data_IF_541826844924
#
_entry.id   IF_541826844924
#
_cell.length_a   1.000
_cell.length_b   1.000
_cell.length_c   1.000
_cell.angle_alpha   90.00
_cell.angle_beta   90.00
_cell.angle_gamma   90.00
#
_symmetry.space_group_name_H-M   'P 1'
#
loop_
_entity.id
_entity.type
_entity.pdbx_description
1 polymer ?
#
# COMPACT_ATOMS: atom_id res chain seq x y z
N UNK A 1 9.25 -20.16 15.92
CA UNK A 1 9.64 -19.17 15.44
C UNK A 1 9.01 -17.67 16.18
N UNK A 2 7.72 -18.16 16.38
CA UNK A 2 6.59 -17.17 17.36
C UNK A 2 7.08 -17.21 18.84
N UNK A 3 6.98 -17.65 19.88
CA UNK A 3 8.05 -18.34 20.40
C UNK A 3 8.88 -17.39 20.95
N UNK A 4 10.32 -17.50 20.27
CA UNK A 4 11.35 -16.91 20.24
C UNK A 4 11.20 -15.24 20.00
N UNK A 5 9.92 -14.32 19.51
CA UNK A 5 9.94 -12.81 19.28
C UNK A 5 10.12 -12.31 20.47
N UNK A 6 11.00 -11.04 20.56
CA UNK A 6 11.25 -10.27 21.59
C UNK A 6 9.95 -9.36 21.91
N UNK A 7 9.92 -8.39 22.61
CA UNK A 7 9.01 -7.89 23.20
C UNK A 7 8.00 -7.09 22.28
N UNK A 8 9.63 -6.86 21.75
CA UNK A 8 8.73 -5.73 20.26
C UNK A 8 8.54 -6.01 18.85
N UNK A 9 8.67 -7.14 18.73
CA UNK A 9 8.57 -8.16 17.77
C UNK A 9 7.01 -8.73 17.48
N UNK A 10 6.80 -8.37 16.36
CA UNK A 10 5.25 -9.20 15.78
C UNK A 10 5.88 -9.59 14.73
N UNK A 11 5.23 -11.35 14.40
CA UNK A 11 4.89 -12.01 13.14
C UNK A 11 4.12 -11.39 12.59
N UNK A 12 4.53 -11.28 11.40
CA UNK A 12 3.42 -10.49 10.07
C UNK A 12 3.18 -11.68 9.08
N UNK A 13 2.28 -12.05 8.99
CA UNK A 13 1.83 -13.54 7.82
C UNK A 13 1.44 -12.96 6.92
N UNK A 14 2.20 -13.20 5.54
CA UNK A 14 1.61 -12.93 4.38
C UNK A 14 0.97 -13.57 3.53
N UNK A 15 0.02 -13.58 2.58
CA UNK A 15 -0.51 -14.64 2.23
C UNK A 15 -0.20 -14.18 0.53
N UNK A 16 -0.64 -15.06 -0.18
CA UNK A 16 -0.37 -15.16 -1.58
C UNK A 16 -1.69 -15.87 -2.11
N UNK A 17 -2.34 -15.98 -3.47
CA UNK A 17 -3.15 -16.23 -4.01
C UNK A 17 -2.26 -17.33 -5.03
N UNK A 18 -3.22 -18.70 -5.23
CA UNK A 18 -2.71 -20.07 -5.80
C UNK A 18 -2.28 -19.06 -7.29
N UNK A 19 -0.83 -19.32 -8.11
CA UNK A 19 -0.25 -18.91 -9.57
C UNK A 19 -0.20 -20.22 -10.17
N UNK A 20 -0.83 -20.14 -11.18
CA UNK A 20 -0.85 -21.74 -11.94
C UNK A 20 0.55 -21.78 -12.40
N UNK A 21 1.40 -22.76 -12.38
CA UNK A 21 2.52 -23.10 -12.52
C UNK A 21 3.33 -23.85 -12.26
N UNK A 22 3.99 -23.70 -10.92
CA UNK A 22 5.57 -23.07 -10.36
C UNK A 22 5.08 -24.34 -8.90
N UNK A 23 4.15 -23.37 -7.78
CA UNK A 23 4.70 -23.91 -6.47
C UNK A 23 2.99 -23.93 -5.97
N UNK A 24 2.55 -23.98 -5.06
CA UNK A 24 1.59 -24.33 -4.23
C UNK A 24 1.89 -23.27 -3.09
N UNK A 25 0.49 -22.21 -3.13
CA UNK A 25 0.79 -21.54 -1.76
C UNK A 25 0.53 -22.05 -0.39
N UNK A 26 0.94 -21.94 0.62
CA UNK A 26 0.53 -22.69 1.90
C UNK A 26 -0.36 -21.39 2.83
N UNK A 27 -0.53 -20.34 2.67
CA UNK A 27 -1.67 -19.74 2.57
C UNK A 27 -1.68 -18.91 1.44
N UNK A 28 -2.92 -18.79 1.42
CA UNK A 28 -3.02 -18.89 -0.05
C UNK A 28 -4.40 -17.96 -0.02
N UNK A 29 -4.99 -17.33 1.21
CA UNK A 29 -5.73 -15.92 1.42
C UNK A 29 -5.68 -15.64 2.56
N UNK A 30 -6.19 -14.66 2.83
CA UNK A 30 -6.34 -13.48 4.06
C UNK A 30 -6.93 -13.79 4.78
N UNK A 31 -8.22 -14.78 5.04
CA UNK A 31 -8.87 -15.58 5.97
C UNK A 31 -7.94 -16.94 6.50
N UNK A 32 -6.94 -17.46 5.78
CA UNK A 32 -6.43 -18.30 6.07
C UNK A 32 -5.31 -18.02 6.92
N UNK A 33 -4.53 -16.82 6.60
CA UNK A 33 -3.51 -15.86 7.33
C UNK A 33 -4.35 -15.34 8.54
N UNK A 34 -5.33 -15.02 8.40
CA UNK A 34 -6.10 -14.57 9.68
C UNK A 34 -6.47 -15.48 11.20
N UNK A 35 -6.61 -16.76 10.14
CA UNK A 35 -6.58 -18.22 11.55
C UNK A 35 -5.51 -18.22 12.08
N UNK A 36 -4.65 -18.47 11.13
CA UNK A 36 -3.17 -18.69 11.88
C UNK A 36 -2.62 -17.89 12.87
N UNK A 37 -2.92 -16.13 12.39
CA UNK A 37 -2.71 -15.21 13.17
C UNK A 37 -3.45 -14.90 14.59
N UNK A 38 -4.88 -15.84 14.77
CA UNK A 38 -5.32 -15.80 16.09
C UNK A 38 -4.82 -16.91 16.58
N UNK A 39 -4.67 -17.98 16.03
CA UNK A 39 -4.36 -19.65 16.62
C UNK A 39 -2.88 -18.97 17.13
N UNK A 40 -2.10 -18.21 16.76
CA UNK A 40 -0.76 -18.15 17.04
C UNK A 40 -0.46 -16.97 18.39
N UNK A 41 -1.74 -16.11 18.28
CA UNK A 41 -1.72 -14.76 19.70
C UNK A 41 -1.67 -13.43 18.58
N UNK A 42 -1.86 -12.41 19.95
CA UNK A 42 -1.89 -11.21 19.60
C UNK A 42 -0.66 -10.76 18.63
N UNK A 43 0.71 -11.45 19.11
CA UNK A 43 1.89 -10.46 17.84
C UNK A 43 2.46 -11.66 16.88
N UNK A 44 0.80 -11.99 16.54
CA UNK A 44 0.51 -12.59 15.08
C UNK A 44 -0.73 -11.82 14.05
N UNK A 45 -0.18 -10.83 13.39
CA UNK A 45 -0.71 -10.00 12.38
C UNK A 45 -0.70 -10.43 10.96
N UNK A 46 -1.42 -10.10 10.45
CA UNK A 46 -1.72 -10.28 8.43
C UNK A 46 -0.85 -8.98 8.12
N UNK A 47 -0.18 -9.32 6.52
CA UNK A 47 0.44 -9.05 6.28
C UNK A 47 -0.46 -8.76 4.68
N UNK A 48 -0.62 -7.46 4.11
CA UNK A 48 -2.01 -7.60 3.35
C UNK A 48 -1.10 -6.93 2.07
N UNK A 49 -0.72 -8.02 1.13
CA UNK A 49 -0.25 -7.44 -0.61
C UNK A 49 -1.08 -7.27 -1.55
N UNK A 50 -1.31 -6.23 -1.60
CA UNK A 50 -2.44 -5.48 -2.92
C UNK A 50 -2.18 -6.34 -3.41
N UNK A 51 -1.44 -6.89 -4.49
CA UNK A 51 -1.31 -7.91 -5.54
C UNK A 51 -1.73 -8.89 -5.29
N UNK A 52 -1.76 -9.70 -4.11
CA UNK A 52 -1.91 -11.15 -3.93
C UNK A 52 -3.33 -11.27 -3.87
N UNK A 53 -4.09 -10.68 -4.68
CA UNK A 53 -5.24 -11.06 -4.40
C UNK A 53 -6.17 -11.57 -6.03
N UNK A 54 -6.73 -12.74 -6.31
CA UNK A 54 -7.68 -13.08 -7.68
C UNK A 54 -8.35 -11.70 -8.14
N UNK A 55 -8.25 -11.45 -9.72
CA UNK A 55 -9.19 -10.46 -9.99
C UNK A 55 -10.67 -9.94 -9.63
N UNK A 56 -11.25 -9.07 -9.25
CA UNK A 56 -12.34 -8.70 -8.98
C UNK A 56 -12.27 -8.83 -7.17
N UNK A 57 -11.24 -9.49 -6.53
CA UNK A 57 -11.82 -9.46 -5.02
C UNK A 57 -11.58 -7.99 -4.44
N UNK A 58 -12.92 -7.55 -3.67
CA UNK A 58 -12.96 -6.21 -2.35
C UNK A 58 -11.70 -6.58 -1.65
N UNK A 59 -10.47 -5.76 -1.92
CA UNK A 59 -9.51 -5.93 -0.75
C UNK A 59 -10.24 -4.61 -0.17
N UNK A 60 -10.37 -3.25 -0.32
CA UNK A 60 -11.36 -2.72 1.15
C UNK A 60 -11.83 -3.05 1.73
N UNK A 61 -12.69 -4.07 1.47
CA UNK A 61 -13.39 -5.00 2.75
C UNK A 61 -12.65 -6.24 3.81
N UNK A 62 -11.81 -6.56 3.01
CA UNK A 62 -10.51 -7.22 3.74
C UNK A 62 -9.91 -6.85 4.84
N UNK A 63 -9.62 -5.05 4.27
CA UNK A 63 -9.04 -4.35 5.07
C UNK A 63 -9.68 -3.82 6.40
N UNK A 64 -11.14 -3.06 6.08
CA UNK A 64 -11.97 -2.85 6.69
C UNK A 64 -12.06 -4.44 8.28
N UNK A 65 -12.11 -5.45 7.44
CA UNK A 65 -12.60 -6.95 8.64
C UNK A 65 -11.07 -7.03 9.24
N UNK A 66 -10.31 -6.69 8.36
CA UNK A 66 -8.60 -6.99 9.26
C UNK A 66 -8.44 -6.03 10.05
N UNK A 67 -8.93 -4.37 9.85
CA UNK A 67 -8.55 -3.66 10.96
C UNK A 67 -9.80 -3.65 12.23
N UNK A 68 -11.13 -4.31 11.89
CA UNK A 68 -11.84 -4.68 13.36
C UNK A 68 -11.39 -5.72 13.80
N UNK A 69 -11.12 -6.49 13.45
CA UNK A 69 -10.18 -7.83 14.42
C UNK A 69 -9.29 -7.25 14.90
N UNK A 70 -8.34 -6.30 14.54
CA UNK A 70 -7.15 -5.79 15.29
C UNK A 70 -5.84 -7.11 14.55
N UNK A 71 -6.36 -7.21 13.40
CA UNK A 71 -5.13 -8.32 12.91
C UNK A 71 -4.66 -7.89 11.16
N UNK A 72 -4.93 -6.51 11.26
CA UNK A 72 -4.00 -5.88 9.81
C UNK A 72 -2.70 -5.70 10.63
N UNK A 73 -1.52 -6.10 10.36
CA UNK A 73 -0.57 -5.58 10.96
C UNK A 73 0.95 -4.69 10.01
N UNK A 74 0.22 -5.20 9.00
CA UNK A 74 1.46 -4.83 7.08
C UNK A 74 0.68 -4.28 6.20
N UNK A 75 0.73 -4.03 5.46
CA UNK A 75 0.51 -3.56 4.23
C UNK A 75 1.79 -3.98 3.19
N UNK A 76 1.75 -4.41 2.22
CA UNK A 76 2.43 -4.33 1.23
C UNK A 76 1.55 -3.93 0.07
N UNK A 77 2.39 -2.76 -0.58
CA UNK A 77 1.60 -1.76 -1.37
C UNK A 77 2.40 -2.18 -3.07
N UNK A 78 1.54 -2.54 -3.88
CA UNK A 78 2.12 -2.45 -4.94
C UNK A 78 0.97 -2.23 -6.09
N UNK A 79 0.75 -2.59 -7.63
CA UNK A 79 -0.43 -3.16 -8.37
C UNK A 79 -0.52 -4.48 -9.35
N UNK A 80 -1.62 -4.69 -9.51
CA UNK A 80 -1.37 -5.77 -10.55
C UNK A 80 -2.68 -5.39 -11.82
N UNK A 81 -2.75 -6.47 -12.80
CA UNK A 81 -3.48 -6.39 -13.59
C UNK A 81 -3.67 -7.91 -13.61
N UNK A 82 -3.13 -9.08 -13.89
CA UNK A 82 -3.88 -10.32 -13.86
C UNK A 82 -3.02 -11.31 -13.14
N UNK A 83 -1.87 -11.10 -12.06
CA UNK A 83 -1.00 -11.63 -11.24
C UNK A 83 -0.55 -10.65 -10.29
N UNK A 84 0.64 -11.47 -9.89
CA UNK A 84 1.36 -10.61 -9.15
C UNK A 84 2.36 -9.63 -9.75
N UNK A 85 1.81 -8.72 -10.53
CA UNK A 85 2.43 -7.68 -11.40
C UNK A 85 3.88 -7.35 -11.14
N UNK A 86 3.70 -6.59 -9.45
CA UNK A 86 4.43 -5.36 -8.62
C UNK A 86 4.80 -4.04 -9.56
N UNK A 87 3.21 -3.93 -9.72
CA UNK A 87 3.20 -2.55 -10.52
C UNK A 87 3.67 -1.46 -9.54
N UNK A 88 3.99 -0.14 -10.21
CA UNK A 88 3.68 1.07 -9.51
C UNK A 88 2.51 1.35 -8.78
N UNK A 89 1.97 1.64 -7.90
CA UNK A 89 1.35 1.22 -7.07
C UNK A 89 0.42 2.63 -7.39
N UNK A 90 -1.14 2.07 -7.36
CA UNK A 90 -2.23 2.93 -8.30
C UNK A 90 -2.46 2.78 -9.33
N UNK A 91 -1.11 2.64 -10.28
CA UNK A 91 -0.84 2.49 -11.68
C UNK A 91 -2.55 1.90 -12.38
N UNK A 92 -2.79 0.68 -11.89
CA UNK A 92 -3.93 0.03 -12.47
C UNK A 92 -5.14 0.06 -12.40
N UNK A 93 -5.22 0.67 -10.84
CA UNK A 93 -6.27 1.31 -10.54
C UNK A 93 -6.44 2.53 -9.45
N UNK A 94 -6.38 3.18 -9.54
CA UNK A 94 -6.08 4.32 -8.62
C UNK A 94 -7.73 4.77 -7.50
N UNK A 95 -8.61 4.09 -8.66
CA UNK A 95 -9.84 4.27 -7.57
C UNK A 95 -9.68 2.84 -6.31
N UNK A 96 -9.60 1.68 -6.74
CA UNK A 96 -9.08 0.91 -5.73
C UNK A 96 -8.29 1.66 -5.18
N UNK A 97 -7.03 1.76 -4.74
CA UNK A 97 -6.40 2.12 -4.06
C UNK A 97 -6.87 3.43 -3.44
N UNK A 98 -7.47 4.30 -3.58
CA UNK A 98 -8.71 5.33 -3.24
C UNK A 98 -9.07 4.31 -2.07
N UNK A 99 -9.99 3.72 -2.38
CA UNK A 99 -10.84 2.72 -1.29
C UNK A 99 -10.48 1.86 -0.48
N UNK A 100 -9.24 1.65 -0.93
CA UNK A 100 -8.69 1.10 0.06
C UNK A 100 -8.22 1.80 1.27
N UNK A 101 -7.40 3.09 1.29
CA UNK A 101 -6.96 4.34 1.80
C UNK A 101 -8.09 4.99 2.41
N UNK A 102 -9.29 4.60 2.20
CA UNK A 102 -10.47 5.15 2.85
C UNK A 102 -10.42 4.22 3.93
N UNK A 103 -10.54 2.92 3.84
CA UNK A 103 -10.92 2.36 4.73
C UNK A 103 -9.45 2.20 5.95
N UNK A 104 -8.70 2.25 5.71
CA UNK A 104 -7.40 2.39 6.20
C UNK A 104 -7.97 3.79 7.81
N UNK A 105 -8.25 4.79 7.08
CA UNK A 105 -8.47 5.87 7.50
C UNK A 105 -9.74 5.62 8.44
N UNK A 106 -10.98 5.51 7.94
CA UNK A 106 -12.04 5.24 8.41
C UNK A 106 -11.94 4.45 9.73
N UNK A 107 -10.88 3.12 9.66
CA UNK A 107 -10.89 2.43 10.73
C UNK A 107 -9.43 2.68 11.70
N UNK A 108 -9.10 4.15 11.32
CA UNK A 108 -7.92 4.55 12.69
C UNK A 108 -6.61 3.96 12.03
N UNK A 109 -6.04 3.27 11.18
CA UNK A 109 -5.24 3.05 10.56
C UNK A 109 -4.48 3.84 10.41
N UNK A 110 -4.01 5.07 10.71
CA UNK A 110 -3.37 6.38 10.85
C UNK A 110 -3.37 6.99 12.15
N UNK A 111 -4.21 6.31 13.14
CA UNK A 111 -4.25 7.08 14.68
C UNK A 111 -2.63 6.60 15.09
N UNK A 112 -2.67 7.34 16.20
CA UNK A 112 -2.04 7.17 17.52
C UNK A 112 -1.31 6.19 17.90
N UNK A 113 -2.48 5.57 17.86
CA UNK A 113 -2.03 3.70 18.50
C UNK A 113 -2.48 2.86 17.40
N UNK A 114 -2.18 3.12 16.53
CA UNK A 114 -2.20 2.19 15.53
C UNK A 114 -0.46 1.31 15.35
N UNK A 115 -0.41 0.26 14.93
CA UNK A 115 0.70 -0.26 14.87
C UNK A 115 0.90 -0.94 12.88
N UNK A 116 -0.22 -0.36 12.13
CA UNK A 116 0.21 -0.61 11.13
C UNK A 116 1.80 -0.01 10.18
N UNK A 117 1.96 -1.33 9.43
CA UNK A 117 3.20 -0.52 8.50
C UNK A 117 2.84 -0.47 7.57
N UNK A 118 3.30 0.40 6.60
CA UNK A 118 3.17 0.63 5.50
C UNK A 118 4.42 0.60 4.99
N UNK A 119 4.56 -0.94 3.72
CA UNK A 119 5.64 -0.60 2.72
C UNK A 119 5.06 -0.50 1.48
N UNK A 120 6.57 -0.76 0.47
CA UNK A 120 6.20 -0.70 -0.92
C UNK A 120 6.74 -2.11 -1.42
N UNK A 121 6.30 -2.95 -1.86
CA UNK A 121 6.58 -4.32 -2.96
C UNK A 121 6.49 -4.10 -4.05
N UNK A 122 6.37 -2.87 -4.67
CA UNK A 122 6.61 -2.61 -6.36
C UNK A 122 7.81 -2.73 -6.71
N UNK A 123 7.96 -3.97 -7.68
CA UNK A 123 9.26 -4.15 -8.16
C UNK A 123 9.07 -4.75 -9.18
N UNK A 124 8.98 -4.05 -10.77
CA UNK A 124 8.72 -4.30 -11.72
C UNK A 124 10.34 -4.17 -12.23
N UNK A 125 10.72 -4.98 -13.58
CA UNK A 125 12.33 -4.77 -13.74
C UNK A 125 12.11 -4.40 -15.10
N UNK A 126 11.47 -3.13 -15.55
CA UNK A 126 11.21 -2.74 -16.74
C UNK A 126 11.71 -1.03 -16.38
N UNK A 127 11.26 -0.36 -15.24
CA UNK A 127 11.37 0.67 -14.28
C UNK A 127 12.49 1.08 -13.89
N UNK A 128 13.18 2.29 -13.64
CA UNK A 128 14.22 2.30 -12.74
C UNK A 128 13.69 2.23 -11.27
N UNK A 129 14.34 2.00 -10.31
CA UNK A 129 14.02 1.70 -9.15
C UNK A 129 13.73 2.35 -7.66
N UNK A 130 14.32 3.30 -7.95
CA UNK A 130 13.59 4.57 -7.45
C UNK A 130 13.33 5.80 -7.91
N UNK A 131 13.45 5.92 -9.06
CA UNK A 131 11.89 6.89 -9.57
C UNK A 131 10.62 5.80 -9.51
N UNK A 132 10.32 4.38 -9.80
CA UNK A 132 9.64 3.98 -9.58
C UNK A 132 8.81 4.04 -8.16
N UNK A 133 9.56 3.88 -6.99
CA UNK A 133 9.05 3.57 -5.59
C UNK A 133 8.80 5.01 -5.43
N UNK A 134 9.67 6.67 -5.67
CA UNK A 134 9.52 7.70 -5.95
C UNK A 134 7.78 8.17 -6.10
N UNK A 135 7.21 7.71 -7.20
CA UNK A 135 5.95 7.74 -8.05
C UNK A 135 4.96 6.56 -7.08
N UNK A 136 5.56 5.51 -6.34
CA UNK A 136 4.62 4.55 -5.84
C UNK A 136 3.96 5.51 -4.40
N UNK A 137 4.92 5.98 -3.83
CA UNK A 137 5.00 6.91 -2.24
C UNK A 137 3.98 8.22 -2.63
N UNK A 138 4.52 8.68 -3.93
CA UNK A 138 3.35 9.93 -4.51
C UNK A 138 1.69 9.88 -4.70
N UNK A 139 1.44 8.34 -5.10
CA UNK A 139 0.53 7.94 -5.63
C UNK A 139 -0.46 7.34 -4.17
N UNK A 140 0.56 6.98 -3.02
CA UNK A 140 -0.37 6.62 -2.17
C UNK A 140 -0.43 7.65 -1.34
N UNK A 141 0.44 8.59 -1.15
CA UNK A 141 -0.40 10.19 -0.39
C UNK A 141 -1.00 10.66 -1.01
N UNK A 142 -1.29 10.81 -2.27
CA UNK A 142 -1.92 11.69 -2.90
C UNK A 142 -3.87 10.85 -2.59
N UNK A 143 -4.05 9.84 -2.90
CA UNK A 143 -4.54 8.60 -2.77
C UNK A 143 -5.08 8.70 -1.18
N UNK A 144 -4.13 9.11 0.05
CA UNK A 144 -4.26 8.60 1.19
C UNK A 144 -5.33 10.47 1.95
N UNK A 145 -4.25 11.46 0.77
CA UNK A 145 -4.97 12.64 0.69
C UNK A 145 -6.39 12.71 0.34
N UNK A 146 -6.97 12.29 -0.28
CA UNK A 146 -8.14 11.87 -0.95
C UNK A 146 -8.94 11.80 0.17
N UNK A 147 -9.10 10.71 0.44
CA UNK A 147 -9.05 8.96 1.61
C UNK A 147 -9.46 10.46 2.63
N UNK A 148 -8.53 11.47 3.26
CA UNK A 148 -9.43 12.05 4.46
C UNK A 148 -10.06 13.14 4.05
N UNK A 149 -10.26 13.66 2.63
CA UNK A 149 -11.05 14.79 2.41
C UNK A 149 -12.40 14.04 2.36
N UNK A 150 -12.81 12.70 2.04
CA UNK A 150 -14.21 12.38 2.55
C UNK A 150 -15.23 12.86 3.61
N UNK A 151 -16.14 13.05 3.54
CA UNK A 151 -17.21 13.79 4.27
C UNK A 151 -17.86 12.14 4.86
N UNK A 152 -17.16 12.23 6.15
CA UNK A 152 -18.13 10.62 6.55
C UNK A 152 -18.84 11.21 7.55
N UNK A 153 -19.25 12.55 7.63
CA UNK A 153 -20.75 12.57 8.00
C UNK A 153 -21.92 12.35 7.15
N UNK A 154 -21.51 13.04 6.18
CA UNK A 154 -22.39 13.04 4.88
C UNK A 154 -22.61 11.58 4.44
N UNK A 155 -21.47 10.73 4.09
CA UNK A 155 -21.73 9.49 3.79
C UNK A 155 -22.06 8.38 4.86
N UNK A 156 -21.87 8.68 6.07
CA UNK A 156 -23.08 7.87 6.91
C UNK A 156 -24.47 8.52 6.86
N UNK A 157 -24.60 9.22 6.99
CA UNK A 157 -26.39 9.87 6.80
C UNK A 157 -26.68 8.70 5.85
N UNK A 158 -26.03 9.01 4.36
CA UNK A 158 -26.70 9.02 3.27
C UNK A 158 -26.87 6.74 3.29
N UNK A 159 -26.00 6.34 4.10
CA UNK A 159 -25.67 5.15 4.06
C UNK A 159 -27.09 4.68 4.59
N UNK A 160 -27.10 5.27 5.86
CA UNK A 160 -28.07 5.06 6.65
C UNK A 160 -29.78 5.33 6.47
N UNK A 161 -29.75 6.10 5.44
CA UNK A 161 -31.31 6.68 4.59
C UNK A 161 -31.03 5.61 3.31
N UNK A 162 -30.37 4.96 2.97
CA UNK A 162 -30.21 3.68 1.83
C UNK A 162 -29.88 4.60 0.52
N UNK A 163 -29.12 5.61 1.08
CA UNK A 163 -29.24 6.66 -0.09
C UNK A 163 -27.85 6.22 -1.24
N UNK A 164 -27.70 5.20 -1.93
CA UNK A 164 -26.58 4.54 -2.54
C UNK A 164 -26.26 5.50 -3.66
N UNK A 165 -26.83 6.81 -4.00
CA UNK A 165 -26.24 7.84 -5.25
C UNK A 165 -25.57 9.34 -4.21
N UNK A 166 -26.27 9.09 -3.26
CA UNK A 166 -25.62 10.33 -2.37
C UNK A 166 -24.13 10.00 -1.91
N UNK A 167 -23.97 8.32 -1.01
CA UNK A 167 -22.71 7.91 -0.79
C UNK A 167 -22.04 7.72 -1.88
N UNK A 168 -22.33 7.49 -3.09
CA UNK A 168 -21.41 7.57 -4.03
C UNK A 168 -21.21 8.99 -4.55
N UNK A 169 -21.40 10.13 -4.45
CA UNK A 169 -21.28 10.99 -4.36
C UNK A 169 -20.25 11.16 -3.65
N UNK A 170 -20.68 11.80 -2.23
CA UNK A 170 -19.36 11.62 -1.25
C UNK A 170 -18.22 11.39 -1.73
N UNK A 171 -17.87 10.07 -1.98
CA UNK A 171 -16.64 9.49 -2.13
C UNK A 171 -15.66 9.69 -3.87
N UNK A 172 -16.98 9.57 -4.79
CA UNK A 172 -16.34 9.99 -6.05
C UNK A 172 -16.02 11.93 -5.68
N UNK A 173 -16.67 12.87 -5.33
CA UNK A 173 -16.40 14.46 -5.12
C UNK A 173 -15.21 13.73 -4.56
N UNK A 174 -14.58 13.33 -3.32
CA UNK A 174 -13.20 13.72 -2.55
C UNK A 174 -12.35 12.39 -3.95
N UNK A 175 -12.52 12.03 -4.32
CA UNK A 175 -11.34 11.19 -5.53
C UNK A 175 -11.13 12.00 -6.28
N UNK A 176 -12.22 13.19 -6.87
CA UNK A 176 -11.31 13.67 -7.70
C UNK A 176 -11.02 15.37 -7.87
N UNK A 177 -11.32 15.21 -6.61
CA UNK A 177 -10.25 16.57 -5.41
C UNK A 177 -8.71 16.48 -6.27
N UNK A 178 -8.80 17.44 -6.54
CA UNK A 178 -6.81 17.95 -7.13
C UNK A 178 -5.86 18.48 -5.32
N UNK A 179 -5.41 17.64 -4.85
CA UNK A 179 -4.83 17.37 -3.63
C UNK A 179 -3.34 17.73 -4.18
N UNK A 180 -2.79 17.62 -5.22
CA UNK A 180 -1.52 17.81 -5.59
C UNK A 180 -0.78 18.95 -5.12
N UNK A 181 -1.42 20.48 -5.12
CA UNK A 181 -0.94 21.51 -4.48
C UNK A 181 -0.65 21.17 -3.01
N UNK A 182 -1.47 21.08 -2.11
CA UNK A 182 -1.68 20.78 -0.44
C UNK A 182 -0.58 19.87 -0.42
N UNK A 183 -0.57 18.73 -1.21
CA UNK A 183 0.63 17.88 -0.72
C UNK A 183 1.59 18.63 -1.07
N UNK A 184 2.05 19.01 -2.00
CA UNK A 184 3.61 20.10 -2.56
C UNK A 184 3.77 21.23 -0.92
N UNK A 185 2.49 21.91 -0.79
CA UNK A 185 3.15 22.39 0.67
C UNK A 185 3.09 22.10 1.68
N UNK A 186 2.67 20.74 2.15
CA UNK A 186 2.63 19.46 2.74
C UNK A 186 4.32 19.13 3.13
N UNK A 187 4.60 18.94 1.91
CA UNK A 187 6.15 18.44 1.91
C UNK A 187 7.00 19.81 2.27
N UNK A 188 6.68 20.92 1.42
CA UNK A 188 7.68 22.00 1.83
C UNK A 188 7.50 22.22 3.32
N UNK A 189 6.95 22.22 3.61
CA UNK A 189 6.62 22.69 5.75
C UNK A 189 7.36 21.39 6.15
N UNK A 190 7.52 20.44 5.77
CA UNK A 190 8.65 19.40 6.51
C UNK A 190 9.51 19.39 6.09
N UNK A 191 10.36 20.10 5.14
CA UNK A 191 11.88 20.57 4.12
C UNK A 191 12.07 19.48 3.52
N UNK A 192 11.21 18.91 2.83
CA UNK A 192 11.48 17.57 1.89
C UNK A 192 10.85 18.94 0.19
N UNK A 193 11.08 18.11 -0.87
CA UNK A 193 11.00 19.20 -1.95
C UNK A 193 9.38 19.01 -2.05
N UNK A 194 8.88 19.95 -3.10
CA UNK A 194 7.58 20.28 -3.59
C UNK A 194 7.48 18.92 -4.61
N UNK A 195 8.31 18.92 -5.31
CA UNK A 195 8.31 18.05 -6.46
C UNK A 195 9.97 16.60 -6.26
N UNK A 196 9.24 15.37 -5.43
CA UNK A 196 10.55 15.23 -5.45
C UNK A 196 10.87 14.06 -6.42
N UNK A 197 10.16 14.07 -7.49
CA UNK A 197 10.94 13.56 -8.95
C UNK A 197 11.81 14.54 -9.99
N UNK A 198 11.37 16.25 -9.50
CA UNK A 198 11.74 16.58 -10.33
C UNK A 198 13.79 16.55 -9.34
N UNK A 199 13.17 16.69 -7.96
CA UNK A 199 14.40 16.72 -7.64
C UNK A 199 15.59 15.67 -7.57
N UNK A 200 15.09 14.07 -7.17
CA UNK A 200 15.35 13.20 -7.54
C UNK A 200 16.63 13.81 -8.94
N UNK A 201 15.81 13.91 -10.00
CA UNK A 201 16.40 14.07 -11.39
C UNK A 201 17.70 15.25 -11.17
N UNK A 202 17.19 16.09 -10.43
CA UNK A 202 18.35 17.07 -10.47
C UNK A 202 19.33 17.10 -9.85
N UNK A 203 18.92 15.82 -9.29
CA UNK A 203 20.30 15.32 -8.12
C UNK A 203 21.54 14.48 -9.00
N UNK A 204 21.22 14.03 -9.67
CA UNK A 204 22.07 13.63 -10.69
C UNK A 204 22.71 12.04 -9.92
N UNK A 205 21.81 11.26 -9.04
CA UNK A 205 21.84 10.50 -8.28
C UNK A 205 21.74 9.28 -9.75
N UNK A 206 21.43 9.31 -10.32
CA UNK A 206 20.84 8.15 -11.37
C UNK A 206 22.40 7.59 -12.05
N UNK A 207 22.78 9.14 -12.62
CA UNK A 207 24.46 8.50 -13.48
C UNK A 207 25.24 8.84 -12.18
N UNK A 208 25.10 9.31 -11.04
CA UNK A 208 26.36 9.10 -10.15
C UNK A 208 26.42 7.56 -10.13
N UNK A 209 25.76 7.15 -9.64
CA UNK A 209 25.58 5.42 -9.42
C UNK A 209 25.69 4.48 -10.19
N UNK A 210 24.89 4.59 -11.87
CA UNK A 210 25.59 4.12 -12.85
C UNK A 210 27.11 3.73 -13.11
N UNK A 211 27.41 5.26 -12.80
CA UNK A 211 29.28 5.29 -13.02
C UNK A 211 30.06 4.61 -12.16
N UNK A 212 29.72 4.74 -10.55
CA UNK A 212 29.96 3.85 -9.32
C UNK A 212 29.68 2.44 -9.39
N UNK A 213 28.86 1.86 -10.08
CA UNK A 213 28.48 0.29 -10.11
C UNK A 213 29.39 -0.30 -11.63
N UNK A 214 29.42 0.69 -12.58
CA UNK A 214 30.31 0.40 -13.94
C UNK A 214 31.69 0.08 -13.43
N UNK A 215 32.15 1.22 -12.99
CA UNK A 215 33.26 0.84 -12.17
C UNK A 215 34.08 -0.16 -11.34
N UNK A 216 32.56 -0.62 -10.63
CA UNK A 216 33.09 -1.99 -9.70
C UNK A 216 32.49 -3.59 -10.57
N UNK A 217 31.83 -3.22 -11.56
CA UNK A 217 31.60 -4.51 -12.24
C UNK A 217 32.47 -4.85 -12.81
N UNK A 218 34.13 -4.41 -12.81
CA UNK A 218 34.90 -4.80 -13.88
C UNK A 218 35.83 -5.45 -12.78
N UNK A 219 34.74 -5.56 -11.52
CA UNK A 219 35.88 -6.58 -10.03
C UNK A 219 35.30 -7.80 -9.71
N UNK A 220 33.86 -7.98 -10.50
CA UNK A 220 33.89 -9.15 -9.77
C UNK A 220 32.25 -9.61 -10.39
N UNK A 221 32.16 -9.86 -11.79
CA UNK A 221 31.51 -10.91 -12.41
C UNK A 221 32.31 -11.24 -13.56
N UNK A 222 32.72 -12.05 -13.39
CA UNK A 222 34.04 -12.64 -14.93
C UNK A 222 33.05 -13.80 -15.44
N UNK A 223 33.27 -13.61 -17.20
CA UNK A 223 32.20 -14.19 -17.64
C UNK A 223 31.94 -15.87 -17.79
#
# INVERSE_FOLDING_TARGET
>A
MYRRLGAHQRLVLEYKFFEPAFYATDVPDWGTSYAHCVALGDRAVVCLDTGHHAPGTNIEFIVMQLLRLGKLGAFDFNSRFYADDDLIVGAADPFQLFRILFEVVRGGGYGPDSDVTFMLDQCHNIEAKIPGQIRSVLNVQEMTARALLVDRAALTDAERAGDVLGANAVLMDAFYTDVRGDLADWRVARGLPADPMAAYRASGYAERIVAERIGGAQAGWGA
#
